data_IF_547707197600
#
_entry.id   IF_547707197600
#
_cell.length_a   1.000
_cell.length_b   1.000
_cell.length_c   1.000
_cell.angle_alpha   90.00
_cell.angle_beta   90.00
_cell.angle_gamma   90.00
#
_symmetry.space_group_name_H-M   'P 1'
#
loop_
_entity.id
_entity.type
_entity.pdbx_description
1 polymer ?
#
# COMPACT_ATOMS: atom_id res chain seq x y z
N UNK A 1 5.58 -11.02 8.42
CA UNK A 1 6.25 -10.62 7.37
C UNK A 1 7.31 -9.38 7.12
N UNK A 2 7.88 -9.63 6.68
CA UNK A 2 9.03 -8.19 6.67
C UNK A 2 9.69 -8.15 5.32
N UNK A 3 9.81 -7.20 4.38
CA UNK A 3 10.20 -7.55 3.06
C UNK A 3 10.31 -5.91 2.77
N UNK A 4 10.94 -5.97 1.62
CA UNK A 4 11.52 -4.67 0.98
C UNK A 4 11.77 -4.30 -0.35
N UNK A 5 10.96 -3.50 -1.07
CA UNK A 5 10.87 -2.89 -2.60
C UNK A 5 12.21 -3.09 -3.12
N UNK A 6 12.46 -3.58 -4.18
CA UNK A 6 13.89 -3.62 -4.79
C UNK A 6 13.87 -2.33 -5.80
N UNK A 7 13.28 -1.80 -5.95
CA UNK A 7 13.23 -0.17 -6.75
C UNK A 7 13.20 0.89 -5.92
N UNK A 8 14.22 0.65 -4.63
CA UNK A 8 14.31 1.89 -3.56
C UNK A 8 13.02 2.70 -2.94
N UNK A 9 12.39 4.13 -4.08
CA UNK A 9 11.29 4.46 -3.84
C UNK A 9 10.50 4.07 -4.52
N UNK A 10 10.79 3.97 -5.86
CA UNK A 10 9.61 3.36 -6.80
C UNK A 10 8.88 2.11 -6.36
N UNK A 11 7.38 2.84 -5.95
CA UNK A 11 6.50 1.48 -6.02
C UNK A 11 5.93 1.14 -7.30
N UNK A 12 6.00 2.01 -8.51
CA UNK A 12 5.30 1.81 -9.78
C UNK A 12 5.56 0.58 -10.53
N UNK A 13 6.81 -0.03 -10.62
CA UNK A 13 7.53 -1.53 -11.46
C UNK A 13 8.40 -1.35 -9.93
N UNK A 14 8.17 -2.67 -9.45
CA UNK A 14 8.95 -3.16 -8.24
C UNK A 14 8.38 -4.57 -7.86
N UNK A 15 9.81 -5.36 -7.31
CA UNK A 15 9.31 -6.46 -6.25
C UNK A 15 9.04 -6.22 -4.98
N UNK A 16 8.07 -6.33 -4.22
CA UNK A 16 8.67 -6.87 -2.89
C UNK A 16 8.97 -8.21 -2.52
N UNK A 17 10.31 -8.31 -1.84
CA UNK A 17 10.83 -9.19 -1.58
C UNK A 17 11.02 -9.27 -0.58
N UNK A 18 10.97 -10.77 0.38
CA UNK A 18 11.30 -11.38 1.46
C UNK A 18 13.12 -10.52 2.03
N UNK A 19 12.71 -10.53 3.28
CA UNK A 19 13.96 -10.02 4.23
C UNK A 19 14.52 -11.42 4.51
N UNK A 20 13.66 -12.61 5.01
CA UNK A 20 14.20 -13.87 5.46
C UNK A 20 14.77 -14.58 4.13
N UNK A 21 14.98 -14.69 3.04
CA UNK A 21 15.41 -15.73 1.75
C UNK A 21 15.26 -14.86 0.57
N UNK A 22 15.18 -13.56 0.32
CA UNK A 22 14.96 -12.88 -0.54
C UNK A 22 14.08 -13.24 -1.69
N UNK A 23 13.50 -13.91 -1.78
CA UNK A 23 12.28 -14.60 -2.70
C UNK A 23 11.65 -13.33 -2.94
N UNK A 24 10.74 -13.41 -4.15
CA UNK A 24 9.77 -12.92 -4.82
C UNK A 24 8.26 -12.79 -3.74
N UNK A 25 7.54 -11.85 -3.47
CA UNK A 25 6.36 -12.31 -2.61
C UNK A 25 5.49 -11.49 -3.75
N UNK A 26 5.66 -10.28 -4.10
CA UNK A 26 5.14 -9.90 -5.17
C UNK A 26 5.68 -8.96 -6.14
N UNK A 27 4.79 -8.71 -7.72
CA UNK A 27 5.58 -7.95 -8.00
C UNK A 27 4.43 -6.67 -8.88
N UNK A 28 4.74 -6.00 -8.10
CA UNK A 28 4.06 -4.61 -8.35
C UNK A 28 4.47 -4.04 -10.08
N UNK A 29 3.18 -4.03 -10.77
CA UNK A 29 3.34 -3.43 -12.47
C UNK A 29 2.66 -1.98 -12.55
N UNK A 30 3.14 -1.31 -12.93
CA UNK A 30 1.82 0.38 -12.94
C UNK A 30 1.77 0.37 -14.87
N UNK A 31 1.15 0.13 -15.48
CA UNK A 31 0.34 0.63 -16.50
C UNK A 31 0.33 2.27 -16.41
N UNK A 32 0.37 3.27 -17.05
CA UNK A 32 0.67 4.72 -17.49
C UNK A 32 -0.09 5.16 -18.65
N UNK A 33 -0.78 6.15 -19.19
CA UNK A 33 -1.51 6.85 -20.58
C UNK A 33 -0.82 7.96 -20.42
N UNK A 34 -1.47 8.49 -20.94
CA UNK A 34 -1.50 10.19 -21.99
C UNK A 34 -1.94 10.83 -20.76
N UNK A 35 -2.24 10.19 -19.98
CA UNK A 35 -3.57 11.28 -18.86
C UNK A 35 -3.28 10.75 -17.35
N UNK A 36 -1.89 10.50 -17.45
CA UNK A 36 -1.27 9.41 -16.47
C UNK A 36 -1.49 7.90 -16.00
N UNK A 37 -1.37 7.90 -14.79
CA UNK A 37 -1.42 6.52 -14.38
C UNK A 37 -2.62 5.77 -14.29
N UNK A 38 -2.82 4.87 -14.70
CA UNK A 38 -4.19 3.89 -15.26
C UNK A 38 -4.60 2.95 -14.32
N UNK A 39 -4.11 1.50 -14.10
CA UNK A 39 -3.50 0.90 -13.33
C UNK A 39 -2.03 0.84 -12.70
N UNK A 40 -2.05 0.22 -11.54
CA UNK A 40 -1.17 -0.90 -10.65
C UNK A 40 -1.53 -2.40 -10.03
N UNK A 41 -1.10 -2.97 -10.80
CA UNK A 41 -1.39 -4.80 -10.79
C UNK A 41 -0.31 -4.97 -9.65
N UNK A 42 -0.88 -5.56 -8.55
CA UNK A 42 0.04 -6.68 -7.81
C UNK A 42 -0.13 -8.10 -7.87
N UNK A 43 1.13 -8.68 -8.76
CA UNK A 43 1.30 -10.22 -9.17
C UNK A 43 1.59 -11.02 -7.88
N UNK A 44 1.15 -11.70 -7.35
CA UNK A 44 1.66 -12.31 -6.57
C UNK A 44 2.64 -13.81 -7.38
N UNK A 45 3.67 -13.97 -6.73
CA UNK A 45 5.11 -14.78 -7.47
C UNK A 45 4.94 -16.27 -7.01
N UNK A 46 3.83 -16.44 -6.26
CA UNK A 46 3.88 -18.39 -5.89
C UNK A 46 2.37 -18.23 -5.46
N UNK A 47 1.18 -17.89 -6.89
CA UNK A 47 0.06 -18.44 -6.44
C UNK A 47 -0.29 -19.71 -5.88
N UNK A 48 -1.15 -20.32 -5.46
CA UNK A 48 -1.76 -21.31 -4.85
C UNK A 48 -2.46 -21.62 -6.42
N UNK A 49 -2.34 -23.16 -6.07
CA UNK A 49 -2.87 -23.87 -7.18
C UNK A 49 -4.10 -23.74 -7.57
N UNK A 50 -4.76 -23.35 -8.93
CA UNK A 50 -6.15 -22.45 -9.37
C UNK A 50 -6.05 -21.17 -8.74
N UNK A 51 -5.33 -20.52 -8.34
CA UNK A 51 -5.77 -19.13 -8.25
C UNK A 51 -4.91 -18.40 -9.02
N UNK A 52 -5.74 -17.41 -9.53
CA UNK A 52 -5.33 -15.85 -10.07
C UNK A 52 -3.51 -15.45 -9.60
N UNK A 53 -2.60 -15.26 -10.67
CA UNK A 53 -1.57 -15.29 -10.00
C UNK A 53 -1.65 -13.21 -9.71
N UNK A 54 -2.79 -12.61 -10.27
CA UNK A 54 -3.01 -11.01 -9.66
C UNK A 54 -3.92 -11.18 -8.33
N UNK A 55 -2.90 -10.66 -7.40
CA UNK A 55 -3.86 -10.67 -6.08
C UNK A 55 -4.40 -9.87 -6.22
N UNK A 56 -4.04 -8.14 -6.50
CA UNK A 56 -4.97 -7.07 -6.22
C UNK A 56 -4.84 -6.09 -7.81
N UNK A 57 -5.59 -5.08 -7.66
CA UNK A 57 -5.31 -3.84 -8.60
C UNK A 57 -5.96 -2.49 -7.90
N UNK A 58 -5.23 -1.41 -7.84
CA UNK A 58 -5.29 -0.68 -7.65
C UNK A 58 -5.96 0.63 -9.24
N UNK A 59 -6.68 0.74 -9.06
CA UNK A 59 -7.72 1.59 -10.77
C UNK A 59 -7.56 2.78 -10.21
N UNK A 60 -6.61 3.84 -10.44
CA UNK A 60 -6.11 5.33 -9.92
C UNK A 60 -7.36 6.24 -10.45
N UNK A 61 -7.62 5.88 -11.92
CA UNK A 61 -8.62 7.28 -12.23
C UNK A 61 -10.21 7.13 -11.51
N UNK A 62 -10.24 5.95 -11.44
CA UNK A 62 -11.67 5.17 -10.39
C UNK A 62 -11.78 5.40 -9.27
N UNK A 63 -9.96 5.53 -8.93
CA UNK A 63 -9.78 5.27 -6.97
C UNK A 63 -10.28 4.25 -6.16
N UNK A 64 -10.13 2.71 -7.21
CA UNK A 64 -10.86 1.60 -6.56
C UNK A 64 -9.85 1.05 -6.49
N UNK A 65 -10.33 -0.26 -5.25
CA UNK A 65 -9.15 -1.64 -5.60
C UNK A 65 -10.11 -2.73 -6.28
N UNK A 66 -9.48 -3.41 -6.49
CA UNK A 66 -10.00 -5.14 -6.72
C UNK A 66 -8.95 -5.48 -6.33
N UNK A 67 -9.28 -6.80 -5.48
CA UNK A 67 -8.78 -8.33 -4.82
C UNK A 67 -10.04 -9.33 -4.94
N UNK A 68 -9.76 -10.43 -5.82
CA UNK A 68 -10.38 -11.68 -6.03
C UNK A 68 -11.71 -11.52 -7.01
N UNK A 69 -11.62 -10.48 -8.22
CA UNK A 69 -12.21 -9.83 -9.18
C UNK A 69 -13.21 -9.50 -8.67
N UNK A 70 -13.41 -8.72 -7.32
CA UNK A 70 -14.34 -7.83 -6.69
C UNK A 70 -13.56 -6.76 -6.84
N UNK A 71 -14.27 -5.52 -7.18
CA UNK A 71 -13.68 -4.37 -7.31
C UNK A 71 -14.68 -3.31 -6.39
N UNK A 72 -13.91 -2.14 -5.69
CA UNK A 72 -14.70 -1.64 -4.36
C UNK A 72 -14.12 -0.17 -4.50
N UNK A 73 -14.82 0.91 -5.06
CA UNK A 73 -14.54 2.59 -4.82
C UNK A 73 -13.84 2.52 -3.36
N UNK A 74 -12.79 3.15 -3.10
CA UNK A 74 -11.51 3.58 -1.85
C UNK A 74 -12.69 4.83 -1.18
N UNK A 75 -14.04 5.11 -1.41
CA UNK A 75 -14.52 6.03 -0.63
C UNK A 75 -15.94 5.14 0.19
N UNK A 76 -16.01 3.96 -0.10
CA UNK A 76 -16.20 2.73 0.34
C UNK A 76 -15.54 2.10 1.35
N UNK A 77 -14.14 1.91 1.03
CA UNK A 77 -13.23 1.21 1.67
C UNK A 77 -12.71 2.16 3.06
N UNK A 78 -13.19 3.83 2.64
CA UNK A 78 -12.45 4.51 3.61
C UNK A 78 -14.02 5.34 4.57
N UNK A 79 -13.47 4.99 6.25
CA UNK A 79 -14.50 6.10 6.92
C UNK A 79 -13.45 6.90 7.34
N UNK A 80 -14.11 8.38 7.50
CA UNK A 80 -13.55 8.99 8.26
C UNK A 80 -14.20 9.29 9.31
N UNK A 81 -13.71 9.08 11.05
CA UNK A 81 -14.27 9.43 11.66
C UNK A 81 -13.68 10.51 13.44
N UNK A 82 -14.27 10.68 14.09
CA UNK A 82 -13.88 11.92 15.02
C UNK A 82 -14.42 13.99 15.03
N UNK A 83 -13.74 14.28 15.48
CA UNK A 83 -14.28 15.95 15.69
C UNK A 83 -13.30 16.63 14.28
N UNK A 84 -14.01 17.90 14.52
CA UNK A 84 -13.37 18.98 13.36
C UNK A 84 -11.89 18.94 13.22
N UNK A 85 -11.07 18.89 14.44
CA UNK A 85 -9.68 18.75 15.01
C UNK A 85 -8.95 16.66 14.93
N UNK A 86 -9.84 16.02 15.31
CA UNK A 86 -8.78 14.85 15.19
C UNK A 86 -9.76 13.69 14.00
N UNK A 87 -9.94 14.08 12.48
CA UNK A 87 -9.83 12.71 11.66
C UNK A 87 -9.32 12.23 11.83
N UNK A 88 -9.79 10.90 12.32
CA UNK A 88 -8.94 9.42 12.12
C UNK A 88 -9.52 8.84 10.66
N UNK A 89 -8.83 8.15 9.56
CA UNK A 89 -8.97 7.46 8.68
C UNK A 89 -8.74 6.16 8.74
N UNK A 90 -10.10 5.66 8.68
CA UNK A 90 -10.74 4.02 8.43
C UNK A 90 -10.45 3.55 7.52
N UNK A 91 -9.23 2.39 7.57
CA UNK A 91 -9.90 1.45 5.83
C UNK A 91 -10.72 0.30 6.27
N UNK A 92 -11.38 -0.33 5.58
CA UNK A 92 -11.59 -2.04 5.37
C UNK A 92 -12.17 -2.35 4.44
N UNK A 93 -11.65 -3.19 3.74
CA UNK A 93 -12.06 -4.36 2.70
C UNK A 93 -13.75 -4.97 2.46
N UNK A 94 -14.02 -5.05 3.80
CA UNK A 94 -15.52 -5.92 3.33
C UNK A 94 -16.33 -5.77 4.71
N UNK A 95 -17.45 -5.60 5.04
CA UNK A 95 -17.90 -6.00 6.52
C UNK A 95 -17.31 -6.46 7.63
N UNK A 96 -17.36 -7.44 7.07
CA UNK A 96 -17.12 -8.70 7.97
C UNK A 96 -15.50 -9.38 7.69
N UNK A 97 -14.82 -8.09 7.71
CA UNK A 97 -13.25 -7.90 7.69
C UNK A 97 -12.38 -6.83 8.70
N UNK A 98 -11.94 -7.09 8.65
CA UNK A 98 -11.13 -5.88 10.31
C UNK A 98 -10.54 -4.71 9.90
N UNK A 99 -11.05 -3.69 10.70
CA UNK A 99 -10.97 -2.63 10.27
C UNK A 99 -9.56 -1.89 10.90
N UNK A 100 -8.98 -1.20 9.94
CA UNK A 100 -7.63 -0.98 9.94
C UNK A 100 -7.74 0.76 10.32
N UNK A 101 -7.23 1.50 11.37
CA UNK A 101 -6.79 3.03 11.10
C UNK A 101 -5.07 2.72 10.43
N UNK A 102 -5.34 3.78 10.05
CA UNK A 102 -4.18 4.02 8.98
C UNK A 102 -3.54 5.64 9.30
N UNK A 103 -2.38 5.37 9.90
CA UNK A 103 -1.75 7.10 10.42
C UNK A 103 -0.37 7.42 9.35
N UNK A 104 0.42 8.38 8.75
CA UNK A 104 0.98 8.93 8.59
C UNK A 104 2.02 9.79 9.86
N UNK A 105 2.75 9.32 10.07
CA UNK A 105 4.25 9.10 11.16
C UNK A 105 5.13 9.11 11.21
N UNK A 106 6.23 9.87 11.55
CA UNK A 106 7.33 9.35 11.59
C UNK A 106 7.76 9.00 10.36
N UNK A 107 7.60 10.08 9.26
CA UNK A 107 7.81 9.25 8.11
C UNK A 107 7.48 8.00 7.47
N UNK A 108 6.46 7.73 8.10
CA UNK A 108 5.71 6.01 8.11
C UNK A 108 4.83 6.44 8.10
N UNK A 109 4.22 5.01 7.17
CA UNK A 109 2.70 4.84 7.28
C UNK A 109 2.73 3.75 8.39
N UNK A 110 1.49 3.84 9.02
CA UNK A 110 1.34 2.49 10.30
C UNK A 110 -0.20 2.52 10.01
N UNK A 111 -0.42 0.81 10.18
CA UNK A 111 -1.89 0.57 10.58
C UNK A 111 -2.09 -0.16 11.84
N UNK A 112 -3.24 0.61 12.44
CA UNK A 112 -3.43 -0.39 13.96
C UNK A 112 -4.86 -0.99 13.25
N UNK A 113 -4.57 -2.01 14.17
CA UNK A 113 -5.79 -2.74 14.88
C UNK A 113 -6.48 -2.65 16.02
N UNK A 114 -7.81 -1.66 16.28
CA UNK A 114 -8.29 -1.79 17.44
C UNK A 114 -7.09 -1.36 18.58
N UNK A 115 -6.28 -0.47 18.11
CA UNK A 115 -5.00 0.61 18.87
C UNK A 115 -3.68 -0.32 18.78
N UNK A 116 -3.63 -1.46 18.32
CA UNK A 116 -2.35 -1.89 18.34
C UNK A 116 -1.87 -1.76 16.74
N UNK A 117 -0.65 -1.24 16.97
CA UNK A 117 0.20 -1.40 15.71
C UNK A 117 0.12 -2.91 14.83
N UNK A 118 -0.08 -2.82 14.17
CA UNK A 118 -0.20 -4.02 13.28
C UNK A 118 0.60 -4.58 11.47
N UNK A 119 0.70 -3.36 11.75
CA UNK A 119 1.84 -2.88 10.01
C UNK A 119 2.54 -1.64 9.72
N UNK A 120 3.42 -2.04 9.70
CA UNK A 120 4.38 -0.66 9.04
C UNK A 120 4.91 -0.22 7.62
N UNK A 121 4.82 0.77 6.71
CA UNK A 121 5.07 0.89 5.75
C UNK A 121 6.15 2.18 5.57
N UNK A 122 7.42 1.73 5.34
CA UNK A 122 8.03 3.11 5.50
C UNK A 122 9.16 3.38 4.03
N UNK A 123 9.23 4.30 3.51
CA UNK A 123 9.75 5.04 1.99
C UNK A 123 10.42 6.11 2.49
N UNK A 124 11.66 5.87 2.37
CA UNK A 124 12.23 6.91 2.02
C UNK A 124 11.88 8.26 1.48
N UNK A 125 12.29 9.47 2.33
CA UNK A 125 11.23 10.92 2.12
C UNK A 125 12.31 11.29 0.93
N UNK A 126 13.61 11.05 1.45
CA UNK A 126 14.67 12.59 0.18
C UNK A 126 16.42 11.46 0.22
N UNK A 127 16.70 11.23 -1.20
CA UNK A 127 17.89 10.97 -1.28
C UNK A 127 19.10 11.91 -0.37
N UNK A 128 19.28 11.10 0.56
CA UNK A 128 21.06 11.91 1.43
C UNK A 128 21.48 11.91 -0.11
N UNK A 129 21.86 13.43 -0.19
CA UNK A 129 23.01 13.80 -1.61
C UNK A 129 23.88 13.56 -1.09
N UNK A 130 24.29 12.67 0.42
CA UNK A 130 25.73 11.42 0.16
C UNK A 130 25.34 10.40 1.56
N UNK A 131 25.04 9.42 0.86
CA UNK A 131 24.50 8.13 1.64
C UNK A 131 23.65 6.79 0.55
N UNK A 132 23.76 5.89 1.25
CA UNK A 132 23.02 4.67 0.64
C UNK A 132 21.62 4.88 0.91
N UNK A 133 20.47 4.80 0.24
CA UNK A 133 19.13 5.12 0.09
C UNK A 133 18.94 3.58 0.75
N UNK A 134 18.10 3.64 2.07
CA UNK A 134 17.62 2.58 2.55
C UNK A 134 16.25 2.17 1.53
N UNK A 135 16.59 1.13 1.21
CA UNK A 135 15.45 0.45 0.57
C UNK A 135 13.98 1.04 1.42
N UNK A 136 12.91 0.71 0.71
CA UNK A 136 11.08 1.15 1.10
C UNK A 136 11.11 -0.30 1.48
N UNK A 137 10.72 -0.42 3.26
CA UNK A 137 10.04 -1.30 3.67
C UNK A 137 8.59 -1.70 4.20
N UNK A 138 8.07 -2.89 4.06
CA UNK A 138 6.64 -3.32 4.68
C UNK A 138 6.81 -4.23 5.61
N UNK A 139 6.62 -4.20 6.75
CA UNK A 139 5.99 -4.93 8.40
C UNK A 139 5.08 -5.10 8.31
N UNK A 140 4.43 -6.34 8.25
CA UNK A 140 3.05 -6.79 8.52
C UNK A 140 2.94 -8.10 9.92
N UNK A 141 2.22 -7.67 10.59
CA UNK A 141 2.20 -8.66 11.70
C UNK A 141 1.25 -10.15 11.04
N UNK A 142 1.21 -10.96 12.04
CA UNK A 142 0.56 -12.16 11.65
C UNK A 142 -1.21 -12.11 11.70
N UNK A 143 -1.74 -11.06 12.53
CA UNK A 143 -3.16 -10.60 12.82
C UNK A 143 -3.34 -9.93 11.28
N UNK A 144 -2.38 -9.12 10.44
CA UNK A 144 -2.60 -8.12 9.19
C UNK A 144 -2.46 -9.35 8.06
N UNK A 145 -1.71 -10.54 8.34
CA UNK A 145 -1.33 -11.26 7.44
C UNK A 145 -2.83 -12.38 7.11
N UNK A 146 -3.55 -13.12 7.42
CA UNK A 146 -3.72 -13.84 7.69
C UNK A 146 -5.17 -14.06 6.80
N UNK A 147 -5.57 -12.20 6.39
CA UNK A 147 -7.07 -12.04 5.63
C UNK A 147 -6.59 -10.81 4.88
N UNK A 148 -5.87 -9.75 5.17
CA UNK A 148 -5.44 -8.60 5.02
C UNK A 148 -4.90 -8.30 4.20
N UNK A 149 -3.59 -8.89 3.67
CA UNK A 149 -2.23 -8.48 3.17
C UNK A 149 -2.26 -8.05 1.94
N UNK A 150 -3.04 -8.56 0.95
CA UNK A 150 -3.08 -7.53 -0.40
C UNK A 150 -3.85 -6.11 -0.21
N UNK A 151 -4.90 -6.23 0.83
CA UNK A 151 -5.98 -5.23 0.83
C UNK A 151 -5.13 -4.20 1.40
N UNK A 152 -4.21 -4.22 2.63
CA UNK A 152 -3.19 -3.31 3.16
C UNK A 152 -2.16 -3.13 2.08
N UNK A 153 -1.99 -3.94 1.32
CA UNK A 153 -0.47 -3.08 0.56
C UNK A 153 -1.11 -2.54 -0.37
N UNK A 154 -2.09 -2.71 -1.42
CA UNK A 154 -2.81 -1.82 -1.63
C UNK A 154 -3.37 -0.21 -1.18
N UNK A 155 -3.67 -0.62 0.23
CA UNK A 155 -3.92 0.74 0.90
C UNK A 155 -2.88 1.20 1.23
N UNK A 156 -1.93 0.58 1.58
CA UNK A 156 -0.16 1.48 1.85
C UNK A 156 0.25 2.27 0.17
N UNK A 157 0.17 1.32 -0.34
CA UNK A 157 0.53 2.17 -1.72
C UNK A 157 0.08 3.00 -2.27
N UNK A 158 -1.30 3.14 -2.35
CA UNK A 158 -2.36 4.57 -2.75
C UNK A 158 -2.30 5.38 -2.08
N UNK A 159 -1.93 5.20 -0.43
CA UNK A 159 -2.04 6.06 0.63
C UNK A 159 -0.41 7.14 -0.10
N UNK A 160 0.72 6.10 0.00
CA UNK A 160 1.87 6.97 -0.07
C UNK A 160 2.01 7.33 -1.04
N UNK A 161 1.00 6.92 -2.71
CA UNK A 161 1.25 8.01 -3.87
C UNK A 161 0.07 8.88 -4.12
N UNK A 162 -0.57 8.79 -2.90
CA UNK A 162 -1.60 10.22 -2.94
C UNK A 162 -0.96 11.31 -2.10
N UNK A 163 -0.06 11.02 -0.90
CA UNK A 163 0.85 11.80 -0.33
C UNK A 163 1.73 12.77 -1.77
N UNK A 164 2.27 11.90 -2.18
CA UNK A 164 3.59 12.35 -2.61
C UNK A 164 2.95 13.36 -4.24
N UNK A 165 1.79 13.03 -4.07
CA UNK A 165 1.10 14.03 -5.24
C UNK A 165 0.64 15.28 -4.88
N UNK A 166 0.16 14.89 -3.17
CA UNK A 166 -0.15 16.29 -2.72
C UNK A 166 0.87 17.00 -2.40
N UNK A 167 1.95 16.53 -2.07
CA UNK A 167 3.27 16.89 -1.49
C UNK A 167 3.82 17.90 -2.93
N UNK A 168 3.55 17.12 -3.94
CA UNK A 168 4.60 17.75 -5.37
C UNK A 168 3.61 18.59 -5.94
N UNK A 169 2.05 18.81 -5.83
CA UNK A 169 1.29 20.12 -6.13
C UNK A 169 1.51 21.00 -5.33
N UNK A 170 1.53 21.20 -4.04
CA UNK A 170 1.97 22.46 -3.52
C UNK A 170 3.36 22.61 -3.16
N UNK A 171 4.24 22.15 -3.92
CA UNK A 171 5.51 22.77 -4.19
C UNK A 171 5.54 23.45 -5.79
N UNK A 172 4.37 23.25 -6.38
CA UNK A 172 4.07 24.33 -7.60
C UNK A 172 3.31 25.29 -7.78
N UNK A 173 3.32 25.47 -6.43
CA UNK A 173 2.32 26.91 -6.32
C UNK A 173 2.67 27.60 -5.42
#
# INVERSE_FOLDING_TARGET
>A
MEATFDNKTNLFNASLRSKVDDSVLYTLTTKSGYRGKKHTVITDANPAPGHSATAGVIHWKEEAFEIGGQRKPCKELKQVSGSLFKKVRHWQWASDRKKYEMRYEEETWKAFLLGELVATFYIPSHPKLFGKLKPSTLQMDSKALLEDEVFLLLAFVYLEVKRQEKTNSAALT
#
